data_IF_532421895133
#
_entry.id   IF_532421895133
#
_cell.length_a   1.000
_cell.length_b   1.000
_cell.length_c   1.000
_cell.angle_alpha   90.00
_cell.angle_beta   90.00
_cell.angle_gamma   90.00
#
_symmetry.space_group_name_H-M   'P 1'
#
loop_
_entity.id
_entity.type
_entity.pdbx_description
1 polymer ?
#
# COMPACT_ATOMS: atom_id res chain seq x y z
N UNK A 1 14.14 56.63 24.50
CA UNK A 1 13.74 55.35 24.38
C UNK A 1 12.39 54.99 24.33
N UNK A 2 11.55 55.03 23.57
CA UNK A 2 10.32 54.96 23.15
C UNK A 2 9.90 53.33 23.36
N UNK A 3 8.36 53.46 24.10
CA UNK A 3 8.17 51.91 23.96
C UNK A 3 8.08 50.64 23.45
N UNK A 4 7.88 51.61 22.04
CA UNK A 4 7.67 51.03 20.92
C UNK A 4 9.17 50.18 20.33
N UNK A 5 10.26 50.38 20.49
CA UNK A 5 11.56 49.76 20.24
C UNK A 5 11.71 48.54 21.26
N UNK A 6 11.37 48.24 22.63
CA UNK A 6 11.49 47.37 23.81
C UNK A 6 10.65 46.40 23.49
N UNK A 7 9.34 46.74 22.40
CA UNK A 7 7.91 45.45 21.65
C UNK A 7 8.65 45.12 20.66
N UNK A 8 9.56 45.92 19.76
CA UNK A 8 10.10 45.22 18.57
C UNK A 8 11.26 44.45 18.83
N UNK A 9 11.73 44.48 19.82
CA UNK A 9 13.05 43.59 20.48
C UNK A 9 12.70 42.38 20.68
N UNK A 10 11.48 42.57 21.62
CA UNK A 10 10.78 41.32 22.57
C UNK A 10 10.59 40.38 21.44
N UNK A 11 9.64 41.15 20.85
CA UNK A 11 8.77 40.43 19.10
C UNK A 11 10.28 39.55 18.93
N UNK A 12 11.27 40.30 18.07
CA UNK A 12 12.26 39.24 17.78
C UNK A 12 12.86 38.29 18.15
N UNK A 13 13.11 38.35 19.28
CA UNK A 13 13.90 37.24 20.59
C UNK A 13 12.44 36.45 20.23
N UNK A 14 11.27 36.22 20.88
CA UNK A 14 10.25 34.92 20.48
C UNK A 14 10.49 34.32 19.23
N UNK A 15 10.31 35.68 17.77
CA UNK A 15 10.16 35.09 16.33
C UNK A 15 11.96 34.05 16.34
N UNK A 16 12.76 34.29 17.04
CA UNK A 16 14.18 34.09 16.73
C UNK A 16 14.06 32.62 17.65
N UNK A 17 13.57 32.54 18.64
CA UNK A 17 13.41 31.60 19.75
C UNK A 17 12.72 30.34 18.80
N UNK A 18 11.41 31.07 18.29
CA UNK A 18 10.63 30.32 17.83
C UNK A 18 11.13 28.74 16.60
N UNK A 19 12.17 29.64 16.11
CA UNK A 19 12.77 29.33 14.72
C UNK A 19 14.01 28.53 15.24
N UNK A 20 14.34 28.81 16.71
CA UNK A 20 15.54 27.85 17.07
C UNK A 20 15.20 26.62 17.66
N UNK A 21 13.80 26.24 18.42
CA UNK A 21 12.90 25.75 18.83
C UNK A 21 13.03 24.41 17.56
N UNK A 22 11.93 25.05 16.82
CA UNK A 22 11.53 24.26 15.41
C UNK A 22 12.52 23.86 14.75
N UNK A 23 13.83 24.19 14.61
CA UNK A 23 15.20 24.01 13.96
C UNK A 23 15.80 22.22 14.94
N UNK A 24 15.42 22.83 16.44
CA UNK A 24 16.03 21.47 16.83
C UNK A 24 15.72 20.28 17.25
N UNK A 25 13.84 20.80 16.90
CA UNK A 25 13.49 19.49 16.73
C UNK A 25 13.18 18.61 15.90
N UNK A 26 13.31 19.60 14.53
CA UNK A 26 13.43 19.10 13.00
C UNK A 26 14.43 18.40 13.06
N UNK A 27 15.94 18.48 13.67
CA UNK A 27 17.34 17.95 13.63
C UNK A 27 17.21 16.67 14.52
N UNK A 28 16.74 16.91 16.05
CA UNK A 28 16.85 15.75 16.49
C UNK A 28 15.79 14.68 16.63
N UNK A 29 14.60 15.07 16.24
CA UNK A 29 13.40 14.22 16.24
C UNK A 29 12.79 14.02 14.28
N UNK A 30 13.21 15.09 13.28
CA UNK A 30 13.12 14.54 12.16
C UNK A 30 13.55 12.76 11.66
N UNK A 31 14.72 12.21 11.84
CA UNK A 31 15.41 11.12 11.10
C UNK A 31 14.50 9.78 11.80
N UNK A 32 14.16 9.74 13.22
CA UNK A 32 12.66 9.10 13.83
C UNK A 32 11.75 8.99 13.50
N UNK A 33 10.83 10.14 12.67
CA UNK A 33 9.77 10.69 12.18
C UNK A 33 9.33 9.74 10.79
N UNK A 34 10.63 10.12 10.14
CA UNK A 34 11.23 9.69 8.83
C UNK A 34 11.01 8.43 8.66
N UNK A 35 11.67 7.74 9.76
CA UNK A 35 11.66 6.30 9.91
C UNK A 35 10.40 5.52 10.50
N UNK A 36 9.73 6.66 11.16
CA UNK A 36 8.51 5.25 11.47
C UNK A 36 7.64 5.91 10.74
N UNK A 37 7.68 6.98 9.48
CA UNK A 37 6.65 7.32 8.57
C UNK A 37 6.81 5.56 7.44
N UNK A 38 7.74 5.57 7.08
CA UNK A 38 8.60 4.76 6.16
C UNK A 38 8.49 3.20 6.61
N UNK A 39 8.69 2.79 7.89
CA UNK A 39 8.13 1.80 8.18
C UNK A 39 6.62 1.21 8.17
N UNK A 40 5.95 2.47 8.27
CA UNK A 40 4.45 2.36 8.80
C UNK A 40 3.80 2.25 7.66
N UNK A 41 5.08 3.38 6.33
CA UNK A 41 4.25 3.46 4.10
C UNK A 41 4.81 1.85 4.17
N UNK A 42 5.76 1.35 4.25
CA UNK A 42 6.63 -0.24 4.23
C UNK A 42 5.18 -1.44 4.21
N UNK A 43 4.74 -1.37 5.71
CA UNK A 43 3.42 -2.53 6.22
C UNK A 43 2.47 -2.19 5.59
N UNK A 44 2.13 -1.19 5.17
CA UNK A 44 1.02 -0.33 4.62
C UNK A 44 0.72 -0.88 2.84
N UNK A 45 2.31 -0.88 2.26
CA UNK A 45 2.26 -1.03 1.05
C UNK A 45 2.06 -2.89 0.84
N UNK A 46 2.61 -3.33 1.79
CA UNK A 46 2.55 -4.80 1.50
C UNK A 46 1.21 -5.55 1.80
N UNK A 47 0.76 -4.37 2.53
CA UNK A 47 -0.64 -5.16 3.29
C UNK A 47 -1.36 -4.69 2.03
N UNK A 48 -1.62 -4.10 1.10
CA UNK A 48 -2.05 -3.15 -0.23
C UNK A 48 -1.64 -4.36 -1.05
N UNK A 49 0.23 -4.97 -1.01
CA UNK A 49 0.01 -5.88 -2.61
C UNK A 49 -0.22 -6.73 -2.67
N UNK A 50 -1.21 -7.84 -0.70
CA UNK A 50 -1.56 -8.92 -0.50
C UNK A 50 -2.94 -9.16 -0.95
N UNK A 51 -3.50 -7.60 -0.44
CA UNK A 51 -4.82 -7.53 -1.01
C UNK A 51 -5.04 -7.55 -2.43
N UNK A 52 -4.20 -6.72 -3.21
CA UNK A 52 -4.40 -6.79 -4.86
C UNK A 52 -4.10 -8.03 -5.73
N UNK A 53 -3.20 -8.79 -5.18
CA UNK A 53 -2.69 -10.42 -5.38
C UNK A 53 -3.84 -11.50 -5.28
N UNK A 54 -4.44 -11.11 -3.90
CA UNK A 54 -5.69 -12.11 -3.71
C UNK A 54 -6.94 -11.49 -4.76
N UNK A 55 -7.14 -10.20 -4.47
CA UNK A 55 -8.27 -9.46 -5.31
C UNK A 55 -8.08 -10.34 -6.94
N UNK A 56 -6.51 -10.15 -7.28
CA UNK A 56 -6.33 -10.45 -8.61
C UNK A 56 -6.31 -12.13 -9.50
N UNK A 57 -6.34 -13.04 -7.85
CA UNK A 57 -6.56 -14.52 -8.31
C UNK A 57 -8.11 -14.66 -8.69
N UNK A 58 -8.59 -14.08 -7.23
CA UNK A 58 -10.25 -13.82 -7.23
C UNK A 58 -10.91 -13.57 -8.74
N UNK A 59 -10.57 -12.36 -9.19
CA UNK A 59 -10.67 -11.68 -10.80
C UNK A 59 -10.68 -12.42 -11.67
N UNK A 60 -9.45 -13.39 -11.59
CA UNK A 60 -9.12 -14.02 -12.76
C UNK A 60 -9.99 -15.68 -13.03
N UNK A 61 -10.72 -15.91 -11.27
CA UNK A 61 -11.02 -17.40 -11.66
C UNK A 61 -12.31 -17.11 -11.58
N UNK A 62 -13.01 -16.03 -11.30
CA UNK A 62 -14.72 -15.35 -11.78
C UNK A 62 -14.73 -14.83 -12.97
N UNK A 63 -13.71 -14.58 -13.21
CA UNK A 63 -13.89 -14.24 -14.56
C UNK A 63 -13.56 -14.81 -15.99
N UNK A 64 -12.58 -16.06 -15.70
CA UNK A 64 -11.75 -16.87 -16.86
C UNK A 64 -11.80 -18.09 -15.80
N UNK A 65 -13.06 -18.69 -15.21
CA UNK A 65 -12.78 -19.88 -14.73
C UNK A 65 -13.03 -20.95 -15.62
N UNK A 66 -13.04 -21.33 -16.96
CA UNK A 66 -13.50 -21.98 -17.92
C UNK A 66 -11.81 -21.79 -18.72
N UNK A 67 -10.80 -21.02 -18.70
CA UNK A 67 -9.20 -20.90 -18.73
C UNK A 67 -8.45 -22.37 -18.24
N UNK A 68 -8.00 -22.33 -18.90
CA UNK A 68 -6.49 -23.67 -18.03
C UNK A 68 -5.83 -22.57 -16.67
N UNK A 69 -5.66 -23.32 -15.55
CA UNK A 69 -5.13 -22.72 -14.82
C UNK A 69 -3.46 -21.86 -15.16
N UNK A 70 -2.74 -22.28 -15.94
CA UNK A 70 -1.72 -21.16 -16.74
C UNK A 70 -2.35 -19.95 -17.57
N UNK A 71 -3.28 -20.02 -17.86
CA UNK A 71 -4.18 -18.52 -18.60
C UNK A 71 -4.37 -17.80 -17.42
N UNK A 72 -5.19 -18.78 -16.63
CA UNK A 72 -6.10 -17.85 -15.41
C UNK A 72 -4.71 -16.98 -14.46
N UNK A 73 -3.55 -17.48 -14.19
CA UNK A 73 -2.49 -17.12 -13.88
C UNK A 73 -1.80 -15.80 -14.64
N UNK A 74 -1.90 -16.53 -15.46
CA UNK A 74 -1.18 -14.91 -16.46
C UNK A 74 -2.41 -13.55 -17.20
N UNK A 75 -3.72 -13.91 -16.62
CA UNK A 75 -4.34 -13.03 -16.32
C UNK A 75 -4.47 -12.60 -14.81
N UNK A 76 -4.16 -13.28 -14.01
CA UNK A 76 -4.17 -12.58 -12.83
C UNK A 76 -2.63 -11.42 -12.44
N UNK A 77 -1.79 -11.73 -13.17
CA UNK A 77 -0.73 -11.32 -13.15
C UNK A 77 -0.97 -9.90 -13.90
N UNK A 78 -1.55 -9.62 -15.22
CA UNK A 78 -1.61 -9.05 -16.32
C UNK A 78 -2.45 -7.87 -15.33
N UNK A 79 -3.75 -8.20 -14.38
CA UNK A 79 -4.61 -7.18 -13.88
C UNK A 79 -3.62 -6.64 -12.28
N UNK A 80 -2.98 -7.86 -11.77
CA UNK A 80 -2.21 -7.02 -10.97
C UNK A 80 -1.39 -6.09 -11.44
N UNK A 81 -0.44 -6.32 -12.64
CA UNK A 81 0.16 -5.21 -12.74
C UNK A 81 -0.69 -3.89 -13.17
N UNK A 82 -1.61 -4.29 -13.68
CA UNK A 82 -2.27 -2.94 -14.20
C UNK A 82 -2.49 -1.90 -12.58
N UNK A 83 -3.33 -3.05 -11.53
CA UNK A 83 -3.62 -2.10 -10.63
C UNK A 83 -2.38 -1.38 -10.53
N UNK A 84 -1.54 -2.12 -9.93
CA UNK A 84 -0.54 -1.65 -9.09
C UNK A 84 0.35 -0.44 -9.56
N UNK A 85 0.73 -0.47 -11.38
CA UNK A 85 1.20 0.30 -12.26
C UNK A 85 0.26 1.69 -11.87
N UNK A 86 -1.18 1.97 -12.01
CA UNK A 86 -2.03 2.97 -11.85
C UNK A 86 -2.14 3.42 -10.41
N UNK A 87 -1.75 2.74 -9.46
CA UNK A 87 -1.21 3.40 -8.17
C UNK A 87 0.02 3.99 -8.05
N UNK A 88 0.75 3.84 -8.77
CA UNK A 88 2.15 4.32 -8.52
C UNK A 88 3.21 3.25 -8.14
N UNK A 89 2.90 2.21 -7.94
CA UNK A 89 3.36 1.19 -6.81
C UNK A 89 4.16 -0.10 -8.30
N UNK A 90 4.75 -0.18 -8.70
CA UNK A 90 5.36 -0.60 -9.97
C UNK A 90 6.15 -1.89 -9.01
N UNK A 91 6.14 -3.03 -9.17
CA UNK A 91 6.86 -3.92 -8.35
C UNK A 91 7.63 -5.32 -9.35
N UNK A 92 8.21 -5.33 -9.22
CA UNK A 92 8.92 -6.81 -10.74
C UNK A 92 8.13 -7.58 -11.07
N UNK A 93 8.07 -8.48 -11.65
CA UNK A 93 7.51 -9.40 -12.73
C UNK A 93 7.65 -10.47 -11.54
N UNK A 94 8.65 -11.12 -11.33
CA UNK A 94 9.21 -12.17 -10.12
C UNK A 94 8.47 -11.79 -8.76
N UNK A 95 8.34 -10.75 -8.39
CA UNK A 95 7.60 -10.31 -7.03
C UNK A 95 6.34 -10.35 -7.41
N UNK A 96 5.62 -9.94 -8.43
CA UNK A 96 4.28 -10.60 -8.86
C UNK A 96 3.80 -11.69 -8.79
N UNK A 97 4.59 -12.81 -9.41
CA UNK A 97 4.70 -13.99 -9.83
C UNK A 97 4.47 -14.95 -8.21
N UNK A 98 5.11 -14.45 -7.51
CA UNK A 98 5.54 -14.51 -6.12
C UNK A 98 4.47 -14.75 -5.10
N UNK A 99 3.70 -13.49 -5.18
CA UNK A 99 2.77 -12.89 -4.70
C UNK A 99 1.13 -13.31 -5.25
N UNK A 100 1.05 -13.83 -6.42
CA UNK A 100 -0.18 -14.57 -6.89
C UNK A 100 0.03 -15.64 -6.52
N UNK A 101 1.05 -16.55 -6.62
CA UNK A 101 1.22 -17.90 -6.47
C UNK A 101 1.20 -17.97 -4.76
N UNK A 102 1.67 -17.16 -3.74
CA UNK A 102 1.06 -17.03 -2.44
C UNK A 102 -0.64 -17.02 -2.50
N UNK A 103 -1.22 -15.83 -3.14
CA UNK A 103 -2.28 -15.95 -3.02
C UNK A 103 -3.50 -16.71 -3.38
N UNK A 104 -2.41 -17.60 -4.70
CA UNK A 104 -3.42 -19.21 -4.60
C UNK A 104 -3.60 -20.24 -3.69
N UNK A 105 -2.03 -19.93 -3.57
CA UNK A 105 -2.27 -20.94 -2.01
C UNK A 105 -3.01 -20.94 -1.09
N UNK A 106 -2.98 -19.58 -0.74
CA UNK A 106 -3.75 -19.58 -0.05
C UNK A 106 -4.99 -19.07 0.29
N UNK A 107 -5.83 -18.94 -0.77
CA UNK A 107 -7.47 -18.99 -1.07
C UNK A 107 -7.29 -20.65 -1.60
N UNK A 108 -6.47 -21.73 -2.10
CA UNK A 108 -6.84 -23.20 -2.06
C UNK A 108 -6.88 -23.59 -0.40
N UNK A 109 -6.50 -22.72 0.63
CA UNK A 109 -5.93 -23.56 2.10
C UNK A 109 -6.93 -22.89 2.82
N UNK A 110 -7.68 -21.36 2.32
CA UNK A 110 -8.90 -21.31 2.77
C UNK A 110 -10.52 -21.75 2.31
N UNK A 111 -10.36 -23.02 1.20
CA UNK A 111 -11.27 -23.73 1.10
C UNK A 111 -12.40 -22.64 -0.10
N UNK A 112 -11.92 -21.03 -0.16
CA UNK A 112 -12.52 -20.29 -1.20
C UNK A 112 -12.30 -21.08 -2.52
N UNK A 113 -11.51 -21.43 -3.06
CA UNK A 113 -11.57 -22.42 -4.39
C UNK A 113 -12.46 -23.20 -4.42
N UNK A 114 -13.08 -23.97 -3.46
CA UNK A 114 -14.64 -25.10 -4.04
C UNK A 114 -15.53 -24.43 -3.79
N UNK A 115 -15.63 -22.89 -2.81
CA UNK A 115 -16.93 -22.40 -2.67
C UNK A 115 -17.39 -21.45 -3.53
N UNK A 116 -16.27 -20.58 -4.75
CA UNK A 116 -16.71 -20.03 -5.42
C UNK A 116 -17.62 -20.52 -6.90
N UNK A 117 -16.50 -22.21 -6.78
CA UNK A 117 -17.67 -22.79 -8.39
C UNK A 117 -18.65 -23.00 -7.88
N UNK A 118 -18.88 -23.11 -6.90
CA UNK A 118 -20.43 -23.79 -6.06
C UNK A 118 -21.48 -22.41 -6.21
N UNK A 119 -20.97 -21.02 -5.89
CA UNK A 119 -21.73 -19.94 -6.20
C UNK A 119 -22.22 -19.30 -7.29
N UNK A 120 -21.20 -19.68 -8.13
CA UNK A 120 -21.13 -19.35 -9.95
C UNK A 120 -22.73 -20.60 -10.79
N UNK A 121 -22.56 -21.46 -9.73
CA UNK A 121 -24.13 -22.39 -10.44
C UNK A 121 -25.09 -21.94 -9.82
N UNK A 122 -25.49 -21.35 -8.62
CA UNK A 122 -26.72 -21.11 -8.03
C UNK A 122 -27.45 -19.51 -8.28
N UNK A 123 -26.72 -18.92 -9.66
CA UNK A 123 -27.29 -17.51 -10.02
C UNK A 123 -28.22 -17.81 -11.26
N UNK A 124 -27.97 -19.20 -12.29
CA UNK A 124 -28.65 -19.31 -13.32
C UNK A 124 -29.79 -20.34 -13.33
N UNK A 125 -30.75 -20.47 -12.36
CA UNK A 125 -32.15 -20.65 -11.86
C UNK A 125 -33.54 -19.86 -11.87
#
# INVERSE_FOLDING_TARGET
MQYGDLMVIAMYILIFGLIAIVTFVMRNFGPAIVDYIQSKTTEQQREMLVYFARSAVVFARNRFGDLSGSEQFEKALEYLHKSLTNRGMPIERDEMEALIEWAYEEAKQAGLIKALSEQTLTEEQ
#
